data_IF_985336865153
#
_entry.id   IF_985336865153
#
_cell.length_a   1.000
_cell.length_b   1.000
_cell.length_c   1.000
_cell.angle_alpha   90.00
_cell.angle_beta   90.00
_cell.angle_gamma   90.00
#
_symmetry.space_group_name_H-M   'P 1'
#
loop_
_entity.id
_entity.type
_entity.pdbx_description
1 polymer ?
#
# COMPACT_ATOMS: atom_id res chain seq x y z
N UNK A 1 -0.54 54.76 24.01
CA UNK A 1 1.24 54.05 23.55
C UNK A 1 0.86 52.84 23.87
N UNK A 2 0.12 51.83 23.56
CA UNK A 2 0.36 50.26 23.46
C UNK A 2 0.95 49.43 21.94
N UNK A 3 2.25 49.34 21.85
CA UNK A 3 2.80 48.52 21.43
C UNK A 3 1.93 47.22 20.28
N UNK A 4 2.01 47.34 18.78
CA UNK A 4 1.29 46.70 18.40
C UNK A 4 2.40 45.28 18.18
N UNK A 5 1.88 44.32 19.03
CA UNK A 5 2.13 42.89 18.61
C UNK A 5 2.90 42.47 17.73
N UNK A 6 3.80 41.10 17.26
CA UNK A 6 4.50 41.01 16.53
C UNK A 6 3.91 40.18 15.79
N UNK A 7 4.38 39.60 14.05
CA UNK A 7 3.76 38.16 13.55
C UNK A 7 2.23 38.04 13.18
N UNK A 8 1.90 38.25 11.73
CA UNK A 8 1.02 37.86 10.59
C UNK A 8 2.25 37.38 9.69
N UNK A 9 2.93 36.56 9.41
CA UNK A 9 3.69 35.08 8.98
C UNK A 9 2.41 34.80 7.90
N UNK A 10 1.60 35.41 7.09
CA UNK A 10 0.78 34.51 6.35
C UNK A 10 2.02 33.07 5.33
N UNK A 11 2.20 32.55 6.09
CA UNK A 11 2.51 31.40 4.83
C UNK A 11 1.38 31.34 3.85
N UNK A 12 2.03 31.44 3.21
CA UNK A 12 1.73 31.44 1.25
C UNK A 12 2.30 30.26 0.64
N UNK A 13 0.52 29.27 1.24
CA UNK A 13 0.44 28.11 0.28
C UNK A 13 1.24 28.06 -1.25
N UNK A 14 2.56 27.96 -1.14
CA UNK A 14 2.79 27.90 -2.79
C UNK A 14 2.35 26.76 -3.94
N UNK A 15 1.11 26.79 -4.90
CA UNK A 15 1.14 26.08 -5.31
C UNK A 15 2.48 24.79 -6.10
N UNK A 16 1.87 24.04 -6.25
CA UNK A 16 2.88 23.01 -7.00
C UNK A 16 2.56 23.33 -8.42
N UNK A 17 4.72 23.51 -8.40
CA UNK A 17 4.64 23.59 -10.39
C UNK A 17 4.29 23.12 -10.69
N UNK A 18 3.86 23.13 -12.40
CA UNK A 18 3.68 22.45 -13.55
C UNK A 18 4.39 20.96 -13.28
N UNK A 19 5.59 21.86 -13.11
CA UNK A 19 6.52 20.25 -13.45
C UNK A 19 6.10 18.90 -12.62
N UNK A 20 5.66 19.43 -11.15
CA UNK A 20 5.27 18.47 -10.53
C UNK A 20 4.24 18.08 -10.43
N UNK A 21 3.01 18.58 -11.03
CA UNK A 21 1.53 18.15 -11.41
C UNK A 21 1.61 17.07 -12.62
N UNK A 22 3.06 17.34 -13.76
CA UNK A 22 3.08 16.74 -14.44
C UNK A 22 3.22 15.46 -14.18
N UNK A 23 4.40 15.87 -13.38
CA UNK A 23 5.47 13.95 -12.92
C UNK A 23 4.33 13.16 -12.12
N UNK A 24 3.25 14.02 -11.11
CA UNK A 24 2.08 13.29 -10.67
C UNK A 24 1.02 12.81 -11.26
N UNK A 25 1.37 13.13 -12.99
CA UNK A 25 -0.07 12.14 -13.32
C UNK A 25 0.64 11.38 -14.40
N UNK A 26 1.92 10.75 -14.62
CA UNK A 26 2.27 9.87 -14.94
C UNK A 26 1.72 8.83 -14.99
N UNK A 27 1.28 8.20 -16.43
CA UNK A 27 0.68 6.93 -15.88
C UNK A 27 1.67 5.66 -16.39
N UNK A 28 1.67 4.44 -15.63
CA UNK A 28 2.54 3.55 -15.91
C UNK A 28 1.46 2.26 -15.88
N UNK A 29 2.40 1.14 -17.39
CA UNK A 29 1.43 -0.02 -17.31
C UNK A 29 2.03 -1.21 -15.80
N UNK A 30 1.67 -1.49 -14.87
CA UNK A 30 1.46 -2.69 -13.87
C UNK A 30 1.82 -3.98 -14.51
N UNK A 31 2.21 -4.67 -14.50
CA UNK A 31 1.97 -6.61 -14.87
C UNK A 31 1.71 -6.88 -13.68
N UNK A 32 2.16 -6.95 -12.57
CA UNK A 32 1.14 -6.88 -11.34
C UNK A 32 1.58 -6.72 -10.13
N UNK A 33 0.07 -6.69 -9.22
CA UNK A 33 0.46 -6.70 -7.71
C UNK A 33 0.84 -8.18 -6.75
N UNK A 34 2.06 -7.31 -6.37
CA UNK A 34 2.69 -8.62 -5.38
C UNK A 34 3.12 -8.24 -3.91
N UNK A 35 2.22 -7.80 -3.51
CA UNK A 35 2.19 -7.49 -1.98
C UNK A 35 1.14 -6.45 -1.56
N UNK A 36 0.82 -6.26 -0.20
CA UNK A 36 -0.38 -5.24 0.28
C UNK A 36 0.24 -4.69 1.45
N UNK A 37 -0.09 -3.92 2.10
CA UNK A 37 0.56 -3.52 3.49
C UNK A 37 -0.22 -2.44 3.79
N UNK A 38 -0.84 -2.53 5.13
CA UNK A 38 -1.75 -1.23 5.75
C UNK A 38 -0.48 -0.50 6.36
N UNK A 39 -0.64 1.22 6.41
CA UNK A 39 0.30 1.74 6.90
C UNK A 39 -0.15 1.87 8.47
N UNK A 40 0.97 2.88 9.00
CA UNK A 40 0.31 3.40 10.34
C UNK A 40 -0.55 4.22 10.33
N UNK A 41 -0.76 5.28 9.29
CA UNK A 41 -2.08 5.96 9.38
C UNK A 41 -3.55 5.14 8.79
N UNK A 42 -3.61 3.77 8.57
CA UNK A 42 -5.16 3.03 8.06
C UNK A 42 -5.12 3.24 6.98
N UNK A 43 -4.08 3.58 5.85
CA UNK A 43 -4.28 3.90 4.75
C UNK A 43 -3.84 2.24 3.36
N UNK A 44 -4.40 1.67 2.75
CA UNK A 44 -4.29 0.40 2.22
C UNK A 44 -2.93 1.07 1.06
N UNK A 45 -1.82 0.53 1.00
CA UNK A 45 -0.72 0.46 -0.48
C UNK A 45 -0.75 -0.73 -0.77
N UNK A 46 -0.56 -0.81 -1.92
CA UNK A 46 -0.18 -1.93 -3.20
C UNK A 46 1.32 -2.30 -2.97
N UNK A 47 2.25 -3.15 -3.33
CA UNK A 47 3.08 -3.09 -4.21
C UNK A 47 3.37 -3.77 -5.66
N UNK A 48 3.62 -2.56 -6.21
CA UNK A 48 3.49 -3.21 -8.18
C UNK A 48 4.70 -3.46 -8.57
N UNK A 49 4.45 -4.19 -9.61
CA UNK A 49 5.63 -4.84 -10.56
C UNK A 49 5.32 -4.13 -11.99
N UNK A 50 6.02 -3.54 -12.07
CA UNK A 50 6.30 -2.10 -13.06
C UNK A 50 6.54 -3.54 -14.51
N UNK A 51 5.27 -3.07 -15.55
CA UNK A 51 5.74 -3.95 -17.15
C UNK A 51 7.27 -3.39 -17.38
N UNK A 52 8.01 -4.30 -17.97
CA UNK A 52 9.66 -3.88 -18.39
C UNK A 52 10.37 -3.75 -17.04
N UNK A 53 10.18 -3.67 -16.30
CA UNK A 53 10.89 -2.77 -15.36
C UNK A 53 11.67 -4.05 -13.99
N UNK A 54 12.67 -4.05 -13.74
CA UNK A 54 13.15 -5.01 -12.73
C UNK A 54 12.01 -5.39 -11.51
N UNK A 55 12.21 -5.86 -10.70
CA UNK A 55 11.71 -6.21 -9.68
C UNK A 55 12.20 -4.82 -8.15
N UNK A 56 13.52 -4.90 -8.40
CA UNK A 56 13.78 -3.91 -8.20
C UNK A 56 13.42 -2.76 -7.84
N UNK A 57 12.49 -2.22 -8.98
CA UNK A 57 11.65 -0.90 -9.67
C UNK A 57 10.30 -0.89 -8.60
N UNK A 58 9.95 -1.66 -8.26
CA UNK A 58 8.62 -2.20 -7.32
C UNK A 58 8.79 -0.73 -6.54
N UNK A 59 7.84 -0.17 -6.50
CA UNK A 59 7.28 0.28 -5.71
C UNK A 59 5.90 0.30 -4.95
N UNK A 60 5.56 0.97 -4.08
CA UNK A 60 4.57 1.12 -3.50
C UNK A 60 3.10 1.84 -3.37
N UNK A 61 2.08 1.89 -4.08
CA UNK A 61 1.28 2.91 -4.85
C UNK A 61 0.08 2.74 -3.80
N UNK A 62 -0.24 4.01 -2.94
CA UNK A 62 -1.81 4.18 -2.58
C UNK A 62 -3.17 3.47 -3.37
N UNK A 63 -3.72 2.63 -2.43
CA UNK A 63 -4.84 2.11 -3.87
C UNK A 63 -5.45 2.87 -4.37
N UNK A 64 -5.63 3.94 -4.00
CA UNK A 64 -6.76 5.63 -4.68
C UNK A 64 -5.98 5.97 -5.84
N UNK A 65 -4.42 5.34 -6.19
CA UNK A 65 -3.65 5.97 -7.46
C UNK A 65 -3.85 4.41 -8.45
N UNK A 66 -5.08 3.43 -7.77
CA UNK A 66 -4.75 2.20 -8.95
C UNK A 66 -6.15 2.44 -9.60
N UNK A 67 -5.65 2.12 -10.70
CA UNK A 67 -7.17 2.02 -11.47
C UNK A 67 -7.05 0.13 -12.31
N UNK A 68 -6.18 -0.64 -11.52
CA UNK A 68 -6.58 -1.68 -12.31
C UNK A 68 -7.50 -3.05 -10.85
N UNK A 69 -8.09 -2.54 -10.77
CA UNK A 69 -8.88 -3.42 -10.10
C UNK A 69 -9.37 -5.24 -10.28
N UNK A 70 -9.14 -5.46 -11.42
CA UNK A 70 -9.04 -6.99 -11.99
C UNK A 70 -7.54 -7.46 -11.29
N UNK A 71 -6.23 -6.69 -11.58
CA UNK A 71 -5.19 -7.33 -10.61
C UNK A 71 -5.25 -7.25 -9.52
N UNK A 72 -5.41 -6.27 -8.56
CA UNK A 72 -5.85 -6.26 -7.18
C UNK A 72 -7.01 -7.58 -6.49
N UNK A 73 -8.05 -7.38 -7.27
CA UNK A 73 -8.53 -9.00 -6.94
C UNK A 73 -7.93 -10.15 -6.98
N UNK A 74 -7.24 -10.25 -8.40
CA UNK A 74 -6.71 -11.71 -8.39
C UNK A 74 -5.63 -11.99 -7.59
N UNK A 75 -5.13 -10.98 -6.59
CA UNK A 75 -3.96 -10.85 -5.58
C UNK A 75 -4.98 -11.03 -4.56
N UNK A 76 -5.96 -10.50 -4.31
CA UNK A 76 -6.73 -10.54 -2.92
C UNK A 76 -7.17 -12.26 -2.58
N UNK A 77 -7.85 -12.51 -3.60
CA UNK A 77 -8.27 -13.75 -3.57
C UNK A 77 -7.37 -15.00 -3.95
N UNK A 78 -5.82 -14.57 -3.88
CA UNK A 78 -4.76 -15.58 -3.94
C UNK A 78 -4.14 -15.30 -2.69
N UNK A 79 -4.12 -14.79 -1.63
CA UNK A 79 -4.08 -14.16 -0.79
C UNK A 79 -4.99 -15.18 0.57
N UNK A 80 -5.99 -14.81 0.41
CA UNK A 80 -7.27 -15.68 1.00
C UNK A 80 -7.18 -17.19 0.91
N UNK A 81 -7.01 -17.59 -0.53
CA UNK A 81 -6.68 -18.65 -0.65
C UNK A 81 -5.35 -19.32 -0.43
N UNK A 82 -4.33 -18.78 0.20
CA UNK A 82 -2.96 -19.13 0.85
C UNK A 82 -3.54 -19.24 2.41
N UNK A 83 -3.86 -18.43 2.96
CA UNK A 83 -4.40 -18.37 4.46
C UNK A 83 -5.38 -19.05 4.76
N UNK A 84 -6.38 -19.81 3.65
CA UNK A 84 -7.36 -20.84 3.99
C UNK A 84 -6.60 -21.96 3.97
N UNK A 85 -5.38 -22.09 3.32
CA UNK A 85 -4.82 -23.71 3.20
C UNK A 85 -3.90 -23.07 4.43
N UNK A 86 -3.41 -22.68 4.98
CA UNK A 86 -2.43 -22.09 5.93
C UNK A 86 -3.32 -22.45 7.41
N UNK A 87 -4.89 -22.11 7.79
CA UNK A 87 -5.67 -22.12 8.26
C UNK A 87 -5.94 -23.86 8.09
N UNK A 88 -6.60 -24.47 7.54
CA UNK A 88 -6.30 -25.97 7.09
C UNK A 88 -5.13 -26.65 7.58
N UNK A 89 -3.91 -26.30 7.21
CA UNK A 89 -2.96 -26.84 7.62
C UNK A 89 -2.71 -26.83 9.57
N UNK A 90 -2.79 -25.28 9.85
CA UNK A 90 -3.00 -25.34 11.52
C UNK A 90 -3.66 -26.18 11.63
N UNK A 91 -4.93 -26.38 11.24
CA UNK A 91 -6.30 -27.24 12.22
C UNK A 91 -5.65 -28.20 11.89
N UNK A 92 -5.13 -28.96 11.06
CA UNK A 92 -4.89 -30.47 11.10
C UNK A 92 -3.19 -30.86 11.73
N UNK A 93 -2.32 -29.83 11.79
CA UNK A 93 -1.14 -30.36 12.64
C UNK A 93 -1.93 -29.90 14.23
N UNK A 94 -2.87 -29.36 14.33
CA UNK A 94 -2.78 -29.07 16.16
C UNK A 94 -4.52 -29.91 16.38
N UNK A 95 -4.59 -30.73 15.50
CA UNK A 95 -5.67 -32.34 15.78
C UNK A 95 -4.47 -33.18 15.91
N UNK A 96 -3.65 -33.36 14.61
CA UNK A 96 -2.42 -34.69 14.98
C UNK A 96 -1.58 -34.48 15.93
N UNK A 97 -1.44 -33.32 16.96
CA UNK A 97 0.04 -33.30 17.45
C UNK A 97 -0.77 -32.14 18.86
N UNK A 98 -0.33 -32.75 19.86
CA UNK A 98 -1.09 -31.89 21.21
C UNK A 98 -0.25 -30.54 21.77
N UNK A 99 0.32 -29.68 20.26
CA UNK A 99 0.71 -28.28 20.39
C UNK A 99 0.02 -27.34 20.15
N UNK A 100 -0.20 -27.03 21.30
CA UNK A 100 -0.93 -25.56 21.91
C UNK A 100 0.26 -24.68 21.79
N UNK A 101 -0.58 -24.17 19.84
CA UNK A 101 0.01 -23.13 19.25
C UNK A 101 -0.29 -21.28 20.59
N UNK A 102 0.35 -21.23 21.27
CA UNK A 102 0.32 -19.94 22.05
C UNK A 102 1.00 -18.87 20.58
N UNK A 103 0.35 -18.31 20.19
CA UNK A 103 0.44 -17.00 19.64
C UNK A 103 -0.05 -16.05 20.68
N UNK A 104 1.35 -14.85 19.89
CA UNK A 104 1.72 -13.66 21.15
C UNK A 104 0.22 -12.44 21.15
#
# INVERSE_FOLDING_TARGET
>A
MKIKSWTKLKFGKKGKSISERIRSNKQYEVEAVVGKRITIEGKIEYLLKWKNYSNKSNTWEPSENLNCTKLIRNYEMNVLKKNEEHDKQIVYIAEETDVYICSS
#
